data_IF_904763315130
#
_entry.id   IF_904763315130
#
_cell.length_a   1.000
_cell.length_b   1.000
_cell.length_c   1.000
_cell.angle_alpha   90.00
_cell.angle_beta   90.00
_cell.angle_gamma   90.00
#
_symmetry.space_group_name_H-M   'P 1'
#
loop_
_entity.id
_entity.type
_entity.pdbx_description
1 polymer ?
#
# COMPACT_ATOMS: atom_id res chain seq x y z
N UNK A 1 -10.72 -15.07 -22.72
CA UNK A 1 -10.51 -14.52 -21.39
C UNK A 1 -9.05 -15.04 -20.55
N UNK A 2 -8.69 -13.99 -20.27
CA UNK A 2 -7.57 -14.85 -19.66
C UNK A 2 -7.99 -15.95 -17.90
N UNK A 3 -7.52 -16.73 -17.76
CA UNK A 3 -8.31 -17.77 -16.92
C UNK A 3 -7.79 -17.44 -15.29
N UNK A 4 -8.90 -17.39 -14.63
CA UNK A 4 -8.54 -16.37 -13.36
C UNK A 4 -7.34 -17.00 -12.19
N UNK A 5 -7.89 -18.50 -12.22
CA UNK A 5 -7.06 -19.48 -11.61
C UNK A 5 -5.51 -19.33 -11.85
N UNK A 6 -4.43 -19.38 -13.24
CA UNK A 6 -3.76 -19.18 -14.07
C UNK A 6 -2.70 -17.36 -13.18
N UNK A 7 -4.06 -16.76 -13.77
CA UNK A 7 -3.49 -15.61 -13.19
C UNK A 7 -3.32 -15.26 -12.02
N UNK A 8 -3.96 -15.97 -10.84
CA UNK A 8 -4.12 -16.08 -8.94
C UNK A 8 -2.33 -16.67 -8.92
N UNK A 9 -2.12 -17.92 -9.91
CA UNK A 9 -0.79 -18.56 -9.11
C UNK A 9 0.04 -17.90 -10.10
N UNK A 10 0.41 -17.00 -10.94
CA UNK A 10 1.50 -16.09 -11.42
C UNK A 10 2.03 -14.84 -11.00
N UNK A 11 0.44 -14.78 -9.76
CA UNK A 11 0.96 -13.15 -8.93
C UNK A 11 1.35 -13.76 -7.76
N UNK A 12 1.10 -15.14 -7.50
CA UNK A 12 1.56 -16.12 -5.77
C UNK A 12 3.20 -16.30 -6.32
N UNK A 13 3.21 -16.85 -7.26
CA UNK A 13 4.67 -17.88 -8.07
C UNK A 13 5.52 -17.02 -8.28
N UNK A 14 5.29 -15.29 -9.39
CA UNK A 14 6.18 -14.69 -9.40
C UNK A 14 6.78 -14.37 -8.33
N UNK A 15 8.09 -14.10 -8.58
CA UNK A 15 9.29 -13.17 -7.93
C UNK A 15 8.52 -11.70 -7.78
N UNK A 16 8.18 -10.87 -6.55
CA UNK A 16 7.91 -9.84 -6.42
C UNK A 16 8.60 -8.73 -6.60
N UNK A 17 8.18 -8.09 -7.71
CA UNK A 17 9.49 -6.69 -8.29
C UNK A 17 9.50 -5.54 -6.83
N UNK A 18 10.25 -5.03 -6.79
CA UNK A 18 10.94 -3.65 -6.43
C UNK A 18 9.58 -2.53 -6.98
N UNK A 19 9.04 -1.93 -5.77
CA UNK A 19 8.18 -0.58 -6.71
C UNK A 19 8.41 0.41 -7.81
N UNK A 20 9.73 1.02 -7.54
CA UNK A 20 10.86 1.71 -8.32
C UNK A 20 11.24 0.65 -9.77
N UNK A 21 10.96 -0.62 -9.38
CA UNK A 21 11.46 -1.60 -11.13
C UNK A 21 10.33 -1.86 -11.86
N UNK A 22 8.72 -1.15 -11.19
CA UNK A 22 7.68 -1.73 -12.36
C UNK A 22 7.72 -1.12 -13.53
N UNK A 23 6.96 -2.03 -14.45
CA UNK A 23 7.08 -1.61 -16.17
C UNK A 23 6.09 -0.65 -16.38
N UNK A 24 5.66 0.12 -16.87
CA UNK A 24 4.96 1.07 -17.65
C UNK A 24 3.43 0.48 -18.66
N UNK A 25 3.19 -1.12 -17.98
CA UNK A 25 2.66 -1.69 -19.29
C UNK A 25 1.46 -2.00 -17.95
N UNK A 26 0.28 -2.72 -18.63
CA UNK A 26 -1.32 -2.60 -18.60
C UNK A 26 -1.37 -4.10 -17.95
N UNK A 27 -2.73 -4.59 -16.71
CA UNK A 27 -3.00 -5.73 -16.26
C UNK A 27 -3.45 -5.57 -15.24
N UNK A 28 -3.59 -7.44 -14.04
CA UNK A 28 -3.57 -7.07 -12.82
C UNK A 28 -2.32 -7.23 -12.08
N UNK A 29 -2.22 -6.99 -10.86
CA UNK A 29 -1.45 -6.59 -10.31
C UNK A 29 -1.67 -7.44 -8.76
N UNK A 30 -1.22 -7.89 -7.69
CA UNK A 30 -1.11 -7.89 -6.01
C UNK A 30 0.06 -7.43 -5.50
N UNK A 31 -0.86 -6.67 -4.72
CA UNK A 31 0.24 -5.78 -3.58
C UNK A 31 0.40 -6.39 -2.70
N UNK A 32 1.80 -6.36 -2.26
CA UNK A 32 2.76 -7.21 -1.16
C UNK A 32 3.41 -6.14 0.10
N UNK A 33 2.72 -6.83 1.39
CA UNK A 33 3.23 -6.45 2.61
C UNK A 33 4.86 -6.41 2.93
N UNK A 34 5.31 -5.43 3.71
CA UNK A 34 6.46 -6.12 4.10
C UNK A 34 7.08 -7.22 4.76
N UNK A 35 6.07 -7.91 4.76
CA UNK A 35 6.46 -9.98 5.27
C UNK A 35 6.51 -10.58 4.00
N UNK A 36 6.02 -9.69 2.48
CA UNK A 36 6.18 -10.24 1.30
C UNK A 36 4.77 -11.12 1.01
N UNK A 37 3.53 -11.26 1.77
CA UNK A 37 2.44 -11.42 2.06
C UNK A 37 1.71 -10.36 1.05
N UNK A 38 0.75 -11.53 -0.26
CA UNK A 38 -0.47 -10.75 -0.96
C UNK A 38 -1.32 -10.22 0.13
N UNK A 39 -1.49 -8.79 -0.27
CA UNK A 39 -3.04 -8.11 1.07
C UNK A 39 -4.43 -8.05 0.11
N UNK A 40 -3.64 -7.50 -1.73
CA UNK A 40 -4.68 -6.76 -2.25
C UNK A 40 -4.47 -7.28 -3.83
N UNK A 41 -5.56 -7.17 -4.78
CA UNK A 41 -5.46 -7.71 -6.03
C UNK A 41 -6.22 -6.12 -6.73
N UNK A 42 -5.64 -5.64 -7.62
CA UNK A 42 -6.19 -4.73 -8.74
C UNK A 42 -5.70 -4.76 -10.01
N UNK A 43 -5.98 -3.84 -10.93
CA UNK A 43 -6.12 -3.91 -12.05
C UNK A 43 -5.30 -2.45 -12.50
N UNK A 44 -4.96 -2.19 -13.77
CA UNK A 44 -4.43 -0.37 -13.80
C UNK A 44 -5.68 -0.01 -14.71
N UNK A 45 -6.61 -0.38 -14.84
CA UNK A 45 -7.75 0.18 -15.36
C UNK A 45 -7.88 1.60 -15.59
N UNK A 46 -7.48 2.77 -16.58
CA UNK A 46 -7.78 4.19 -16.45
C UNK A 46 -5.87 4.70 -16.06
N UNK A 47 -5.23 3.82 -15.94
CA UNK A 47 -3.82 4.99 -15.69
C UNK A 47 -3.10 4.87 -16.70
N UNK A 48 -2.65 5.99 -17.17
CA UNK A 48 -1.50 6.29 -17.89
C UNK A 48 -0.51 5.74 -18.17
N UNK A 49 0.22 5.55 -16.84
CA UNK A 49 1.64 4.69 -16.66
C UNK A 49 1.66 3.43 -16.14
N UNK A 50 0.59 2.93 -16.36
CA UNK A 50 0.14 1.24 -15.83
C UNK A 50 0.69 0.79 -15.04
N UNK A 51 1.56 -0.10 -14.25
CA UNK A 51 1.88 -0.86 -13.04
C UNK A 51 2.28 0.54 -12.51
N UNK A 52 3.28 1.15 -12.93
CA UNK A 52 4.27 1.92 -12.24
C UNK A 52 3.56 3.24 -11.52
N UNK A 53 2.59 3.68 -12.51
CA UNK A 53 1.68 4.93 -11.97
C UNK A 53 0.45 4.71 -10.83
N UNK A 54 0.06 3.48 -11.58
CA UNK A 54 -1.08 2.84 -10.23
C UNK A 54 -0.55 1.79 -8.95
N UNK A 55 0.64 1.58 -8.83
CA UNK A 55 1.31 1.16 -7.78
C UNK A 55 1.81 2.25 -7.66
N UNK A 56 3.38 2.07 -8.05
CA UNK A 56 4.43 3.42 -7.31
C UNK A 56 3.64 4.48 -7.14
N UNK A 57 2.93 5.25 -7.68
CA UNK A 57 2.45 6.79 -7.62
C UNK A 57 1.39 6.34 -6.89
N UNK A 58 0.16 5.70 -7.45
CA UNK A 58 -1.06 6.12 -6.52
C UNK A 58 -1.11 5.28 -5.32
N UNK A 59 -1.19 4.25 -5.03
CA UNK A 59 -0.63 3.33 -3.88
C UNK A 59 0.20 3.82 -3.21
N UNK A 60 1.55 4.42 -3.21
CA UNK A 60 2.21 4.91 -2.10
C UNK A 60 2.35 6.27 -1.58
N UNK A 61 2.21 7.48 -2.57
CA UNK A 61 2.09 8.84 -2.62
C UNK A 61 0.74 9.28 -2.26
N UNK A 62 -0.57 8.87 -2.83
CA UNK A 62 -1.69 8.97 -2.97
C UNK A 62 -2.01 9.43 -1.43
N UNK A 63 -3.46 9.98 -0.93
CA UNK A 63 -3.62 10.36 0.00
C UNK A 63 -4.31 9.30 0.70
N UNK A 64 -4.23 9.22 2.36
CA UNK A 64 -4.81 8.40 3.16
C UNK A 64 -5.80 7.49 3.08
N UNK A 65 -6.29 7.83 1.69
CA UNK A 65 -7.91 7.28 2.05
C UNK A 65 -7.64 6.16 1.29
N UNK A 66 -8.85 5.20 1.17
CA UNK A 66 -9.08 3.54 0.75
C UNK A 66 -8.47 3.16 -0.60
N UNK A 67 -8.76 3.99 -1.55
CA UNK A 67 -7.85 3.75 -2.32
C UNK A 67 -6.58 3.35 -2.60
N UNK A 68 -5.69 4.09 -1.86
CA UNK A 68 -4.29 4.17 -1.96
C UNK A 68 -3.57 2.94 -1.04
N UNK A 69 -4.19 2.10 -1.26
CA UNK A 69 -3.69 0.86 0.00
C UNK A 69 -2.59 0.65 0.80
N UNK A 70 -1.52 1.34 0.03
CA UNK A 70 -0.33 1.39 1.09
C UNK A 70 0.20 2.92 1.86
N UNK A 71 -0.60 3.50 1.37
CA UNK A 71 -0.70 4.98 1.87
C UNK A 71 -1.41 4.68 2.93
N UNK A 72 -2.83 4.15 3.38
CA UNK A 72 -3.73 3.63 4.02
C UNK A 72 -3.35 2.68 5.12
N UNK A 73 -2.97 1.69 4.66
CA UNK A 73 -2.02 0.48 5.68
C UNK A 73 -1.12 0.93 6.77
N UNK A 74 -0.29 1.70 6.03
CA UNK A 74 1.13 1.99 6.66
C UNK A 74 0.97 3.66 7.70
N UNK A 75 -0.48 4.09 7.22
CA UNK A 75 -0.99 5.75 8.06
C UNK A 75 -0.66 4.88 9.53
N UNK A 76 0.32 4.67 10.06
CA UNK A 76 -0.14 4.18 11.69
C UNK A 76 1.20 5.16 12.85
N UNK A 77 1.24 5.10 13.80
CA UNK A 77 2.40 5.36 14.39
C UNK A 77 2.75 6.69 14.21
N UNK A 78 4.57 6.45 14.16
CA UNK A 78 5.16 7.56 13.36
C UNK A 78 5.31 7.80 11.90
N UNK A 79 4.67 6.88 10.83
CA UNK A 79 4.06 6.74 10.16
C UNK A 79 2.80 7.96 9.71
N UNK A 80 2.25 7.97 10.37
CA UNK A 80 0.71 8.46 10.43
C UNK A 80 0.71 10.10 10.33
N UNK A 81 -0.45 10.35 9.41
CA UNK A 81 -0.67 11.96 9.53
C UNK A 81 -2.34 12.20 9.75
N UNK A 82 -3.07 13.40 9.85
CA UNK A 82 -4.38 13.72 9.19
C UNK A 82 -4.39 13.77 7.70
N UNK A 83 -5.79 13.26 7.50
CA UNK A 83 -5.80 13.42 5.50
C UNK A 83 -5.57 14.71 5.45
N UNK A 84 -5.06 15.25 4.63
CA UNK A 84 -4.37 16.43 4.11
C UNK A 84 -3.72 17.59 4.78
N UNK A 85 -3.47 17.25 6.52
CA UNK A 85 -2.23 17.96 6.98
C UNK A 85 -1.11 17.53 6.02
N UNK A 86 -0.47 19.32 6.31
CA UNK A 86 0.69 19.91 5.53
C UNK A 86 1.96 20.24 6.74
N UNK A 87 1.17 20.69 7.88
CA UNK A 87 2.41 20.83 9.00
C UNK A 87 3.60 20.00 8.58
N UNK A 88 4.95 20.74 8.64
CA UNK A 88 5.94 19.84 8.69
C UNK A 88 6.04 18.64 9.08
N UNK A 89 5.49 18.18 10.68
CA UNK A 89 5.46 17.53 11.13
C UNK A 89 4.63 16.46 10.12
N UNK A 90 3.39 16.59 9.50
CA UNK A 90 2.90 15.77 8.92
C UNK A 90 3.37 14.95 7.52
N UNK A 91 4.59 16.32 6.91
CA UNK A 91 4.61 16.28 5.71
C UNK A 91 6.52 14.99 6.15
N UNK A 92 6.83 15.04 7.26
CA UNK A 92 7.96 14.35 7.11
C UNK A 92 7.48 12.57 7.93
N UNK A 93 6.46 12.48 8.34
CA UNK A 93 5.96 11.28 8.48
C UNK A 93 5.03 10.83 7.01
N UNK A 94 4.80 11.52 6.40
CA UNK A 94 4.23 11.00 5.25
C UNK A 94 5.91 10.55 4.22
N UNK A 95 6.98 11.54 4.74
CA UNK A 95 7.73 10.60 3.67
C UNK A 95 8.43 9.77 4.14
N UNK A 96 8.48 9.70 5.29
CA UNK A 96 8.97 8.39 5.88
C UNK A 96 7.79 7.11 5.84
N UNK A 97 6.80 7.35 5.49
CA UNK A 97 5.99 6.19 5.16
C UNK A 97 6.37 5.84 3.75
N UNK A 98 6.31 7.04 2.43
CA UNK A 98 6.87 6.42 0.94
C UNK A 98 7.83 6.12 1.16
N UNK A 99 8.75 6.35 1.99
CA UNK A 99 10.08 5.86 2.27
C UNK A 99 10.01 4.03 2.38
N UNK A 100 9.18 3.94 3.72
CA UNK A 100 8.96 2.24 4.21
C UNK A 100 8.47 1.46 3.13
N UNK A 101 7.70 2.05 2.77
CA UNK A 101 6.62 1.62 1.29
C UNK A 101 7.35 0.92 0.31
N UNK A 102 8.01 2.20 0.26
CA UNK A 102 9.11 1.76 -1.07
C UNK A 102 10.17 0.63 -0.82
N UNK A 103 10.66 0.97 0.18
CA UNK A 103 12.00 -0.05 0.38
C UNK A 103 11.80 -1.61 0.86
N UNK A 104 10.47 -1.39 1.53
CA UNK A 104 10.11 -2.97 1.97
C UNK A 104 8.82 -3.57 1.46
N UNK A 105 7.79 -2.81 1.28
CA UNK A 105 6.70 -3.78 0.32
C UNK A 105 7.16 -3.84 -1.24
N UNK A 106 6.40 -4.74 -1.57
CA UNK A 106 6.52 -5.40 -3.19
C UNK A 106 5.28 -5.57 -4.40
N UNK A 107 5.56 -5.94 -5.39
CA UNK A 107 4.15 -6.18 -6.28
C UNK A 107 4.65 -7.11 -6.95
N UNK A 108 3.77 -8.06 -7.28
CA UNK A 108 3.81 -9.06 -8.67
C UNK A 108 2.47 -8.55 -9.44
N UNK A 109 2.68 -8.80 -10.87
CA UNK A 109 2.32 -8.41 -11.87
C UNK A 109 1.43 -9.63 -12.85
N UNK A 110 0.61 -9.27 -13.68
CA UNK A 110 0.96 -10.20 -14.90
C UNK A 110 0.20 -8.96 -16.02
N UNK A 111 1.00 -9.02 -17.20
CA UNK A 111 0.91 -7.60 -18.34
C UNK A 111 -0.56 -8.47 -18.96
N UNK A 112 -1.58 -7.87 -19.23
CA UNK A 112 -2.68 -7.93 -20.56
C UNK A 112 -2.69 -7.43 -21.52
N UNK A 113 -2.46 -8.67 -22.59
CA UNK A 113 -2.93 -7.84 -23.92
C UNK A 113 -3.58 -7.05 -24.10
N UNK A 114 -3.81 -5.87 -25.41
CA UNK A 114 -4.43 -4.63 -25.25
C UNK A 114 -5.50 -4.84 -25.83
N UNK A 115 -5.36 -6.39 -26.79
CA UNK A 115 -7.48 -6.22 -27.31
C UNK A 115 -8.03 -7.21 -25.77
N UNK A 116 -7.58 -7.53 -24.76
CA UNK A 116 -7.91 -8.04 -24.05
C UNK A 116 -8.60 -6.94 -22.50
N UNK A 117 -8.00 -5.89 -22.83
CA UNK A 117 -8.45 -4.28 -21.87
C UNK A 117 -9.28 -4.36 -21.27
N UNK A 118 -10.78 -4.88 -22.86
CA UNK A 118 -12.33 -4.44 -22.04
C UNK A 118 -12.58 -5.47 -21.05
N UNK A 119 -11.75 -6.64 -20.69
CA UNK A 119 -12.30 -7.51 -20.12
C UNK A 119 -11.54 -7.48 -18.21
N UNK A 120 -10.97 -6.45 -18.22
CA UNK A 120 -9.89 -6.63 -17.17
C UNK A 120 -10.64 -6.63 -15.52
N UNK A 121 -12.13 -6.08 -15.57
CA UNK A 121 -12.65 -5.90 -15.13
C UNK A 121 -13.21 -6.97 -14.19
N UNK A 122 -13.95 -7.86 -15.52
CA UNK A 122 -14.02 -9.06 -15.35
C UNK A 122 -13.31 -10.13 -14.65
N UNK A 123 -11.83 -9.90 -15.27
CA UNK A 123 -10.85 -10.60 -15.25
C UNK A 123 -10.10 -10.40 -13.34
N UNK A 124 -10.50 -9.06 -13.04
CA UNK A 124 -9.94 -8.61 -11.73
C UNK A 124 -11.55 -9.69 -10.38
N UNK A 125 -12.65 -9.23 -10.48
CA UNK A 125 -13.03 -9.74 -10.15
C UNK A 125 -13.28 -11.20 -9.84
N UNK A 126 -13.33 -12.16 -11.21
CA UNK A 126 -12.86 -13.38 -10.93
C UNK A 126 -12.09 -14.25 -9.70
N UNK A 127 -10.85 -13.37 -10.28
CA UNK A 127 -9.38 -13.33 -9.36
C UNK A 127 -9.64 -13.03 -8.01
N UNK A 128 -10.51 -12.09 -7.84
CA UNK A 128 -10.63 -11.56 -5.95
C UNK A 128 -12.04 -12.78 -5.53
N UNK A 129 -12.46 -13.19 -6.63
CA UNK A 129 -13.43 -14.55 -6.13
C UNK A 129 -12.89 -15.56 -5.24
N UNK A 130 -11.81 -16.03 -5.98
CA UNK A 130 -10.79 -17.16 -6.30
C UNK A 130 -9.90 -16.91 -4.95
N UNK A 131 -9.19 -15.88 -4.56
CA UNK A 131 -8.14 -16.06 -4.01
C UNK A 131 -8.46 -16.12 -2.39
N UNK A 132 -7.97 -16.06 -1.71
CA UNK A 132 -7.90 -16.43 -0.26
C UNK A 132 -7.98 -14.91 0.65
N UNK A 133 -8.84 -15.28 1.63
CA UNK A 133 -9.51 -14.28 2.06
C UNK A 133 -8.28 -13.01 3.18
N UNK A 134 -7.37 -13.64 3.26
CA UNK A 134 -5.91 -13.17 3.94
C UNK A 134 -5.51 -12.62 3.12
N UNK A 135 -5.29 -13.39 1.89
CA UNK A 135 -4.40 -12.77 0.48
C UNK A 135 -5.29 -11.31 0.26
N UNK A 136 -6.38 -11.45 0.36
CA UNK A 136 -7.32 -9.83 -0.01
C UNK A 136 -7.61 -8.72 1.20
N UNK A 137 -6.84 -9.18 2.23
CA UNK A 137 -7.23 -8.17 3.45
C UNK A 137 -7.49 -7.28 3.29
N UNK A 138 -6.93 -6.19 2.31
CA UNK A 138 -6.94 -4.82 2.23
C UNK A 138 -8.16 -4.33 1.26
N UNK A 139 -8.50 -5.51 0.56
CA UNK A 139 -10.09 -5.30 -0.50
C UNK A 139 -11.11 -5.96 0.05
N UNK A 140 -11.14 -6.90 0.92
CA UNK A 140 -12.52 -7.91 1.13
C UNK A 140 -13.43 -6.87 2.17
N UNK A 141 -13.28 -5.74 2.22
CA UNK A 141 -13.99 -5.03 3.27
C UNK A 141 -13.82 -3.62 2.54
N UNK A 142 -15.06 -2.51 2.94
CA UNK A 142 -15.08 -1.72 3.11
C UNK A 142 -13.99 -0.43 3.90
N UNK A 143 -13.53 -0.74 4.66
CA UNK A 143 -12.57 -0.14 5.45
C UNK A 143 -11.56 -1.48 5.87
N UNK A 144 -10.66 -1.36 5.84
CA UNK A 144 -9.63 -2.15 6.68
C UNK A 144 -8.91 -1.27 8.05
N UNK A 145 -8.27 -1.75 8.95
CA UNK A 145 -7.81 -0.94 9.99
C UNK A 145 -5.89 -0.98 9.25
N UNK A 146 -5.56 0.24 9.54
CA UNK A 146 -4.34 0.39 9.34
C UNK A 146 -3.18 -0.18 10.28
N UNK A 147 -2.13 -1.33 9.71
CA UNK A 147 -0.84 -2.12 10.40
C UNK A 147 -0.95 -1.73 12.06
N UNK A 148 0.12 -2.14 12.47
CA UNK A 148 0.27 -2.07 13.29
C UNK A 148 2.17 -1.56 12.91
N UNK A 149 2.76 -0.03 13.68
CA UNK A 149 3.68 0.15 13.21
C UNK A 149 4.80 -0.81 13.21
N UNK A 150 5.68 -1.57 12.23
CA UNK A 150 6.60 -2.34 12.15
C UNK A 150 8.15 -1.49 12.84
N UNK A 151 7.83 -1.51 14.37
CA UNK A 151 9.11 -0.31 14.87
C UNK A 151 10.52 -0.63 14.48
N UNK A 152 11.06 -2.02 14.13
CA UNK A 152 12.14 -2.29 13.92
C UNK A 152 12.89 -1.62 12.80
N UNK A 153 12.46 -2.15 11.81
CA UNK A 153 12.30 -1.95 10.08
C UNK A 153 12.31 -0.27 10.10
N UNK A 154 11.05 0.43 10.86
CA UNK A 154 10.91 1.50 10.75
C UNK A 154 12.45 2.63 11.33
N UNK A 155 12.95 2.24 12.84
CA UNK A 155 14.12 2.49 13.36
C UNK A 155 15.52 2.70 12.11
N UNK A 156 15.38 0.78 11.80
CA UNK A 156 16.68 0.88 11.00
C UNK A 156 16.19 1.89 9.47
N UNK A 157 15.18 1.73 9.32
CA UNK A 157 15.10 2.99 7.97
C UNK A 157 15.50 4.49 8.05
N UNK A 158 15.14 4.91 9.67
CA UNK A 158 15.54 6.31 10.05
C UNK A 158 16.84 6.42 10.58
N UNK A 159 18.03 5.45 10.22
CA UNK A 159 19.26 5.30 10.60
C UNK A 159 19.72 5.80 9.13
N UNK A 160 19.32 4.42 8.47
CA UNK A 160 19.13 4.88 6.84
C UNK A 160 19.56 5.82 6.15
N UNK A 161 18.31 6.37 6.23
CA UNK A 161 17.43 8.25 5.91
C UNK A 161 18.16 9.31 6.55
N UNK A 162 19.19 8.84 7.41
CA UNK A 162 19.85 9.88 8.49
C UNK A 162 18.86 10.78 8.85
N UNK A 163 18.31 10.06 9.20
CA UNK A 163 16.76 11.17 9.74
C UNK A 163 17.49 12.33 11.37
N UNK A 164 17.60 13.46 10.59
CA UNK A 164 17.57 14.63 12.10
C UNK A 164 17.10 14.44 13.22
N UNK A 165 17.53 14.85 14.33
CA UNK A 165 16.74 15.07 15.99
C UNK A 165 15.38 15.54 15.66
N UNK A 166 15.42 16.83 14.99
CA UNK A 166 14.37 17.43 14.18
C UNK A 166 13.24 16.80 13.65
N UNK A 167 13.64 15.96 12.31
CA UNK A 167 13.09 14.77 11.94
C UNK A 167 12.21 14.00 12.77
N UNK A 168 12.66 13.23 13.56
CA UNK A 168 12.70 12.37 14.47
C UNK A 168 11.80 12.98 15.91
N UNK A 169 11.68 14.21 16.14
CA UNK A 169 11.33 14.97 16.97
C UNK A 169 9.63 15.14 16.42
N UNK A 170 9.72 15.10 15.12
CA UNK A 170 8.79 15.29 14.28
C UNK A 170 7.67 14.44 13.90
N UNK A 171 8.17 13.03 13.74
CA UNK A 171 7.53 11.79 13.77
C UNK A 171 6.99 11.48 15.05
N UNK A 172 7.72 11.69 16.31
CA UNK A 172 7.33 11.24 17.83
C UNK A 172 6.03 12.41 17.69
N UNK A 173 5.73 13.50 17.45
CA UNK A 173 5.13 14.15 17.73
C UNK A 173 3.81 13.76 16.87
N UNK A 174 3.70 13.81 15.69
CA UNK A 174 2.66 12.45 14.82
C UNK A 174 2.34 11.26 15.52
N UNK A 175 3.52 10.13 15.80
CA UNK A 175 2.69 9.28 16.65
C UNK A 175 2.29 9.42 18.32
N UNK A 176 2.07 10.67 18.69
CA UNK A 176 1.58 11.23 20.17
C UNK A 176 0.47 10.96 19.70
N UNK A 177 -0.06 11.92 18.40
CA UNK A 177 -1.46 12.41 17.71
C UNK A 177 -2.08 11.16 17.22
N UNK A 178 -1.47 10.40 16.46
CA UNK A 178 -2.25 9.00 16.43
C UNK A 178 -2.58 7.51 17.58
N UNK A 179 -1.82 8.10 18.71
CA UNK A 179 -1.94 7.46 19.99
C UNK A 179 -3.15 8.33 20.43
N UNK A 180 -2.97 9.46 20.54
CA UNK A 180 -4.79 9.97 21.04
C UNK A 180 -5.40 9.80 20.73
N UNK A 181 -5.67 9.97 19.28
CA UNK A 181 -7.00 9.37 18.30
C UNK A 181 -7.74 7.73 19.07
N UNK A 182 -6.68 7.36 18.77
CA UNK A 182 -6.97 6.11 18.88
C UNK A 182 -7.76 5.79 20.62
N UNK A 183 -7.18 6.08 21.53
CA UNK A 183 -8.12 6.38 22.66
C UNK A 183 -9.32 6.93 23.00
N UNK A 184 -8.93 8.24 22.19
CA UNK A 184 -10.44 9.01 21.97
C UNK A 184 -11.39 8.15 21.10
N UNK A 185 -11.20 7.33 20.69
CA UNK A 185 -12.08 6.68 19.54
C UNK A 185 -12.57 5.04 20.44
N UNK A 186 -11.97 4.52 20.90
CA UNK A 186 -12.31 3.62 22.40
C UNK A 186 -13.05 4.34 23.42
N UNK A 187 -12.85 5.47 23.94
CA UNK A 187 -13.29 6.25 24.98
C UNK A 187 -15.11 5.86 24.75
N UNK A 188 -15.20 6.77 23.38
CA UNK A 188 -16.68 6.83 22.69
C UNK A 188 -17.24 5.78 22.18
N UNK A 189 -17.16 4.64 22.46
CA UNK A 189 -17.69 3.79 22.06
C UNK A 189 -18.15 2.70 23.36
N UNK A 190 -17.98 3.12 24.80
CA UNK A 190 -18.57 2.93 25.79
C UNK A 190 -19.63 3.76 26.09
#
# INVERSE_FOLDING_TARGET
MLNASEVLNELIEQNPSRLDALPREHGIYALRDHFGDIRYIGITKGDKNGFHGRIFSRHVTGSEGRSHKFSHAYNTGRMWRSKRDQSSDAVEAKRLRTEFVRRYCRASYVVVPTNLWSDLSRLELAVQAIVPGDMFAWGSKRVFDPLLEPKELVDALLNELCFTPHQRAAIGRQAALCAALKQSALSTRV
#
